data_IF_233130868901
#
_entry.id   IF_233130868901
#
_cell.length_a   1.000
_cell.length_b   1.000
_cell.length_c   1.000
_cell.angle_alpha   90.00
_cell.angle_beta   90.00
_cell.angle_gamma   90.00
#
_symmetry.space_group_name_H-M   'P 1'
#
loop_
_entity.id
_entity.type
_entity.pdbx_description
1 polymer ?
#
# COMPACT_ATOMS: atom_id res chain seq x y z
N UNK A 1 -14.29 4.21 10.65
CA UNK A 1 -13.30 3.38 11.10
C UNK A 1 -13.08 2.50 10.02
N UNK A 2 -13.91 2.59 9.17
CA UNK A 2 -13.50 1.47 7.91
C UNK A 2 -12.76 2.44 6.67
N UNK A 3 -12.63 3.10 6.82
CA UNK A 3 -11.79 4.44 5.41
C UNK A 3 -10.62 4.06 5.38
N UNK A 4 -9.93 3.71 6.68
CA UNK A 4 -8.72 3.51 7.20
C UNK A 4 -7.67 2.65 6.35
N UNK A 5 -8.35 1.38 6.46
CA UNK A 5 -8.18 -0.05 5.89
C UNK A 5 -8.02 -0.18 4.44
N UNK A 6 -9.55 0.60 4.00
CA UNK A 6 -9.72 0.49 2.44
C UNK A 6 -8.58 1.42 2.14
N UNK A 7 -8.29 2.74 2.67
CA UNK A 7 -7.13 3.72 1.76
C UNK A 7 -5.71 2.83 2.14
N UNK A 8 -5.41 1.91 2.47
CA UNK A 8 -4.38 1.16 2.95
C UNK A 8 -4.07 0.48 1.88
N UNK A 9 -5.36 -0.42 1.66
CA UNK A 9 -5.31 -1.47 0.38
C UNK A 9 -5.26 -1.11 -0.63
N UNK A 10 -5.97 0.53 -1.19
CA UNK A 10 -5.88 1.16 -2.40
C UNK A 10 -4.45 1.97 -2.87
N UNK A 11 -3.90 2.17 -1.67
CA UNK A 11 -2.12 2.74 -1.34
C UNK A 11 -1.36 1.72 -2.06
N UNK A 12 -1.85 0.30 -1.35
CA UNK A 12 -0.98 -1.09 -1.58
C UNK A 12 -1.47 -1.05 -3.06
N UNK A 13 -2.17 -1.34 -3.43
CA UNK A 13 -2.44 -1.47 -5.04
C UNK A 13 -1.70 -0.58 -5.94
N UNK A 14 -1.92 0.53 -5.57
CA UNK A 14 -1.60 1.50 -6.73
C UNK A 14 0.04 1.58 -6.85
N UNK A 15 0.87 1.47 -5.03
CA UNK A 15 2.47 1.14 -5.04
C UNK A 15 2.80 0.08 -5.81
N UNK A 16 2.31 -0.98 -6.02
CA UNK A 16 2.41 -2.53 -6.52
C UNK A 16 2.31 -2.03 -8.54
N UNK A 17 1.54 -0.86 -8.61
CA UNK A 17 1.44 -0.88 -9.67
C UNK A 17 2.70 0.19 -10.55
N UNK A 18 3.23 0.90 -9.55
CA UNK A 18 4.15 2.19 -9.57
C UNK A 18 5.42 1.15 -9.39
N UNK A 19 5.71 0.16 -8.93
CA UNK A 19 6.96 -0.35 -8.35
C UNK A 19 7.85 -0.45 -9.66
N UNK A 20 8.48 -0.07 -10.47
CA UNK A 20 9.68 -0.82 -12.03
C UNK A 20 9.19 0.23 -12.94
N UNK A 21 8.16 0.87 -12.53
CA UNK A 21 7.86 2.10 -13.55
C UNK A 21 8.12 3.59 -13.35
N UNK A 22 9.00 4.12 -12.04
CA UNK A 22 9.02 5.13 -11.08
C UNK A 22 10.63 4.84 -10.65
N UNK A 23 11.56 5.49 -10.49
CA UNK A 23 12.84 5.48 -10.01
C UNK A 23 12.34 5.81 -8.25
N UNK A 24 13.44 4.55 -7.93
CA UNK A 24 13.17 5.10 -5.99
C UNK A 24 13.76 6.51 -5.43
N UNK A 25 14.69 7.25 -6.20
CA UNK A 25 14.80 8.69 -6.01
C UNK A 25 13.23 9.72 -6.26
N UNK A 26 13.01 9.40 -7.17
CA UNK A 26 11.72 10.53 -7.55
C UNK A 26 10.68 10.11 -6.36
N UNK A 27 10.44 8.80 -6.30
CA UNK A 27 9.27 8.52 -5.23
C UNK A 27 9.86 9.41 -3.38
N UNK A 28 11.07 9.12 -3.53
CA UNK A 28 11.34 9.98 -1.94
C UNK A 28 12.10 11.24 -2.33
N UNK A 29 11.88 12.34 -3.49
CA UNK A 29 12.21 12.91 -3.52
C UNK A 29 10.63 13.38 -3.17
N UNK A 30 9.94 13.17 -4.20
CA UNK A 30 8.20 13.38 -3.66
C UNK A 30 7.51 13.60 -2.35
N UNK A 31 8.13 12.31 -1.49
CA UNK A 31 7.55 12.40 0.06
C UNK A 31 7.93 13.38 0.56
N UNK A 32 9.48 13.82 0.34
CA UNK A 32 9.97 15.07 1.12
C UNK A 32 9.56 16.16 0.67
N UNK A 33 9.29 16.51 -0.76
CA UNK A 33 8.71 18.01 -1.18
C UNK A 33 7.32 18.43 -0.91
N UNK A 34 6.80 17.19 -0.97
CA UNK A 34 5.26 17.44 -0.65
C UNK A 34 4.87 17.25 0.68
N UNK A 35 5.37 16.41 1.50
CA UNK A 35 4.83 16.29 2.63
C UNK A 35 6.25 16.07 4.05
N UNK A 36 7.45 16.54 3.20
CA UNK A 36 8.54 16.34 4.37
C UNK A 36 8.96 15.08 5.31
N UNK A 37 8.30 13.88 4.14
CA UNK A 37 8.12 12.83 4.74
C UNK A 37 9.95 12.05 4.49
N UNK A 38 10.19 11.35 4.95
CA UNK A 38 11.95 10.56 5.22
C UNK A 38 11.93 8.91 5.07
N UNK A 39 12.06 8.88 3.71
CA UNK A 39 12.09 7.06 3.43
C UNK A 39 13.48 6.83 3.54
N UNK A 40 14.32 5.79 3.97
CA UNK A 40 14.96 4.87 3.21
C UNK A 40 15.09 4.87 2.11
N UNK A 41 16.09 4.64 0.93
CA UNK A 41 16.63 4.16 0.23
C UNK A 41 15.91 2.28 -0.35
N UNK A 42 14.77 2.36 0.08
CA UNK A 42 14.16 0.74 -0.32
C UNK A 42 12.99 0.94 -0.80
N UNK A 43 12.36 0.13 -1.73
CA UNK A 43 11.14 0.27 -1.97
C UNK A 43 10.04 -0.27 -0.62
N UNK A 44 10.45 -1.13 0.15
CA UNK A 44 9.63 -1.73 1.24
C UNK A 44 9.77 -0.58 2.62
N UNK A 45 10.95 0.31 2.18
CA UNK A 45 10.73 1.21 3.16
C UNK A 45 9.71 2.76 2.60
N UNK A 46 9.89 3.14 1.47
CA UNK A 46 8.74 4.18 1.03
C UNK A 46 7.14 3.34 0.79
N UNK A 47 7.13 2.07 0.68
CA UNK A 47 6.04 1.96 0.60
C UNK A 47 5.22 1.91 2.29
N UNK A 48 6.23 0.98 3.03
CA UNK A 48 5.77 1.61 4.79
C UNK A 48 5.50 3.08 5.11
N UNK A 49 6.15 3.76 4.62
CA UNK A 49 5.84 5.55 4.84
C UNK A 49 4.47 5.73 4.50
N UNK A 50 4.41 5.45 3.05
CA UNK A 50 3.02 5.83 2.21
C UNK A 50 2.07 4.90 2.56
N UNK A 51 2.13 3.95 3.01
CA UNK A 51 1.00 3.25 3.62
C UNK A 51 0.39 3.67 5.58
N UNK A 52 1.49 3.85 5.83
CA UNK A 52 1.52 4.26 7.60
C UNK A 52 1.07 5.61 7.76
N UNK A 53 1.05 6.86 6.67
CA UNK A 53 0.90 8.03 6.99
C UNK A 53 -0.44 8.15 6.38
N UNK A 54 -1.37 8.80 7.66
CA UNK A 54 -2.49 9.06 7.40
C UNK A 54 -2.70 10.83 6.23
N UNK A 55 -1.84 11.63 6.55
CA UNK A 55 -1.41 12.57 5.43
C UNK A 55 -1.43 12.30 3.83
N UNK A 56 -0.69 11.35 3.53
CA UNK A 56 -0.83 10.75 2.30
C UNK A 56 -2.35 9.63 1.40
N UNK A 57 -3.25 10.28 0.77
CA UNK A 57 -4.05 9.87 0.38
C UNK A 57 -4.05 8.98 -0.56
N UNK A 58 -4.84 8.05 -0.82
CA UNK A 58 -4.78 7.06 -2.13
C UNK A 58 -4.65 8.35 -3.69
N UNK A 59 -5.88 9.28 -3.24
CA UNK A 59 -5.42 10.65 -4.60
C UNK A 59 -4.29 10.91 -4.87
N UNK A 60 -3.44 11.20 -3.59
CA UNK A 60 -1.98 11.62 -3.73
C UNK A 60 -0.85 10.92 -4.68
N UNK A 61 -1.13 9.85 -4.30
CA UNK A 61 -0.36 8.75 -5.07
C UNK A 61 -0.66 8.22 -6.25
N UNK A 62 -2.25 8.59 -6.73
CA UNK A 62 -2.73 8.35 -7.77
C UNK A 62 -1.99 9.90 -8.92
N UNK A 63 -2.25 10.52 -8.62
CA UNK A 63 -1.74 11.71 -8.83
C UNK A 63 -0.35 11.95 -9.10
N UNK A 64 0.47 11.37 -8.16
CA UNK A 64 2.17 11.18 -8.78
C UNK A 64 2.42 10.40 -9.83
N UNK A 65 1.32 9.34 -9.70
CA UNK A 65 1.29 8.10 -11.08
C UNK A 65 1.26 8.75 -11.85
N UNK A 66 0.44 9.63 -12.39
CA UNK A 66 0.57 10.30 -13.38
C UNK A 66 0.95 11.22 -13.77
N UNK A 67 1.63 12.40 -12.30
CA UNK A 67 2.80 13.17 -13.11
C UNK A 67 3.82 12.73 -13.73
N UNK A 68 4.12 11.71 -13.25
CA UNK A 68 5.62 10.29 -13.77
C UNK A 68 4.93 9.73 -14.75
N UNK A 69 4.05 10.08 -15.58
CA UNK A 69 3.63 9.12 -16.81
C UNK A 69 2.78 7.64 -16.40
N UNK A 70 2.44 7.33 -15.68
CA UNK A 70 1.90 5.98 -15.54
C UNK A 70 0.61 6.26 -15.09
N UNK A 71 -0.41 5.50 -15.67
CA UNK A 71 -1.79 5.78 -15.66
C UNK A 71 -2.37 4.87 -14.41
N UNK A 72 -3.10 5.08 -13.34
CA UNK A 72 -3.04 4.01 -12.37
C UNK A 72 -4.69 2.86 -12.90
N UNK A 73 -4.04 1.96 -12.69
CA UNK A 73 -5.91 0.76 -12.75
C UNK A 73 -6.93 1.11 -12.25
N UNK A 74 -8.16 1.51 -13.17
CA UNK A 74 -9.46 1.48 -12.36
C UNK A 74 -9.87 0.50 -11.31
N UNK A 75 -9.01 -0.73 -11.38
CA UNK A 75 -9.12 -1.92 -10.38
C UNK A 75 -8.44 -1.36 -9.18
N UNK A 76 -7.83 -0.50 -9.21
CA UNK A 76 -7.47 -0.19 -7.83
C UNK A 76 -8.24 0.27 -7.33
N UNK A 77 -9.11 1.40 -7.73
CA UNK A 77 -10.16 1.88 -6.30
C UNK A 77 -11.43 0.39 -5.72
N UNK A 78 -10.99 -0.47 -6.35
CA UNK A 78 -12.27 -1.52 -5.61
C UNK A 78 -11.73 -2.90 -4.58
N UNK A 79 -10.47 -2.33 -4.93
CA UNK A 79 -9.71 -3.74 -3.63
C UNK A 79 -10.29 -3.23 -2.22
N UNK A 80 -10.50 -4.39 -1.91
CA UNK A 80 -11.33 -5.02 -0.68
C UNK A 80 -9.97 -4.97 -0.01
N UNK A 81 -9.95 -4.59 1.20
CA UNK A 81 -9.09 -4.60 2.39
C UNK A 81 -9.22 -6.14 2.78
N UNK A 82 -7.78 -6.92 2.69
CA UNK A 82 -7.82 -8.35 3.08
C UNK A 82 -8.29 -8.63 4.63
N UNK A 83 -8.50 -9.67 4.64
CA UNK A 83 -9.99 -9.75 5.59
C UNK A 83 -8.32 -9.99 6.62
N UNK A 84 -8.48 -9.33 7.77
CA UNK A 84 -7.72 -9.79 8.83
C UNK A 84 -7.80 -11.49 9.17
N UNK A 85 -6.88 -12.57 8.78
CA UNK A 85 -6.88 -13.62 9.08
C UNK A 85 -6.96 -13.41 10.24
N UNK A 86 -8.27 -13.91 11.05
CA UNK A 86 -8.11 -14.50 12.30
C UNK A 86 -7.03 -15.46 12.81
N UNK A 87 -6.40 -15.01 13.32
CA UNK A 87 -4.88 -16.07 13.66
C UNK A 87 -5.75 -16.89 14.75
N UNK A 88 -6.61 -17.58 14.58
CA UNK A 88 -7.21 -18.79 15.78
C UNK A 88 -5.94 -19.95 15.65
N UNK A 89 -5.48 -19.76 17.01
CA UNK A 89 -4.84 -21.24 17.83
C UNK A 89 -6.08 -21.67 18.41
N UNK A 90 -6.01 -22.86 17.34
CA UNK A 90 -6.41 -24.52 17.27
C UNK A 90 -5.48 -25.53 16.50
N UNK A 91 -4.72 -25.99 17.82
CA UNK A 91 -4.80 -27.52 17.85
C UNK A 91 -5.62 -27.64 19.18
N UNK A 92 -6.16 -29.00 19.40
CA UNK A 92 -5.26 -29.93 19.04
C UNK A 92 -6.40 -31.40 19.41
N UNK A 93 -6.06 -32.74 18.63
CA UNK A 93 -6.89 -33.91 19.04
C UNK A 93 -7.87 -34.52 18.25
N UNK A 94 -7.44 -35.97 17.89
CA UNK A 94 -7.78 -37.02 17.62
C UNK A 94 -9.35 -37.67 17.57
N UNK A 95 -9.72 -38.68 16.36
CA UNK A 95 -10.63 -39.34 16.12
C UNK A 95 -10.37 -40.04 14.65
N UNK A 96 -9.38 -41.36 14.14
CA UNK A 96 -10.36 -42.44 14.57
C UNK A 96 -11.12 -42.66 13.67
N UNK A 97 -10.97 -44.25 12.76
CA UNK A 97 -10.98 -44.73 11.88
C UNK A 97 -11.69 -44.83 10.40
N UNK A 98 -10.69 -45.14 9.46
CA UNK A 98 -11.43 -45.90 8.97
C UNK A 98 -10.68 -47.65 8.29
#
# INVERSE_FOLDING_TARGET
MHDNLRNKAIKEALLSQLKGKVSLDDIIEWLWDDFGLRAKRSWDDVKRVIISSDEILPQDVATFMIDEGVTPDEGAWDVLPAPRRLRGSSGPEEGDSR
#
